data_IF_108267144136
#
_entry.id   IF_108267144136
#
_cell.length_a   1.000
_cell.length_b   1.000
_cell.length_c   1.000
_cell.angle_alpha   90.00
_cell.angle_beta   90.00
_cell.angle_gamma   90.00
#
_symmetry.space_group_name_H-M   'P 1'
#
loop_
_entity.id
_entity.type
_entity.pdbx_description
1 polymer ?
#
# COMPACT_ATOMS: atom_id res chain seq x y z
N UNK A 1 -16.54 2.28 -6.30
CA UNK A 1 -16.04 3.91 -5.87
C UNK A 1 -14.89 3.63 -4.93
N UNK A 2 -14.11 4.37 -5.17
CA UNK A 2 -13.35 4.29 -4.49
C UNK A 2 -12.86 5.04 -3.11
N UNK A 3 -12.93 4.35 -1.58
CA UNK A 3 -12.99 4.74 -0.44
C UNK A 3 -11.47 4.73 0.16
N UNK A 4 -11.37 6.05 0.75
CA UNK A 4 -10.48 6.18 1.60
C UNK A 4 -10.59 5.99 3.05
N UNK A 5 -9.76 5.37 3.60
CA UNK A 5 -9.48 4.76 4.91
C UNK A 5 -8.71 5.60 5.96
N UNK A 6 -8.96 6.04 6.94
CA UNK A 6 -7.74 6.79 6.96
C UNK A 6 -7.40 6.37 9.08
N UNK A 7 -6.02 6.17 8.68
CA UNK A 7 -5.31 5.49 9.88
C UNK A 7 -4.03 5.94 10.71
N UNK A 8 -4.51 7.38 10.88
CA UNK A 8 -3.35 8.17 11.12
C UNK A 8 -2.85 7.87 12.76
N UNK A 9 -4.06 7.50 13.38
CA UNK A 9 -4.64 7.45 15.09
C UNK A 9 -4.55 6.33 15.12
N UNK A 10 -4.75 4.88 14.53
CA UNK A 10 -4.88 3.93 14.42
C UNK A 10 -3.82 2.91 13.33
N UNK A 11 -2.82 2.70 13.28
CA UNK A 11 -2.14 2.45 12.46
C UNK A 11 -2.21 0.60 11.93
N UNK A 12 -1.39 0.20 10.63
CA UNK A 12 -2.09 -1.08 10.88
C UNK A 12 -0.62 -1.53 9.87
N UNK A 13 -0.31 -2.73 11.03
CA UNK A 13 0.66 -3.42 10.54
C UNK A 13 0.76 -4.89 9.42
N UNK A 14 0.98 -4.86 8.49
CA UNK A 14 0.73 -5.30 7.11
C UNK A 14 2.49 -6.61 7.49
N UNK A 15 1.97 -8.19 7.25
CA UNK A 15 3.23 -8.85 7.35
C UNK A 15 3.57 -9.39 6.10
N UNK A 16 4.26 -9.15 5.48
CA UNK A 16 4.24 -10.01 3.72
C UNK A 16 5.28 -11.17 4.19
N UNK A 17 5.20 -11.94 3.24
CA UNK A 17 5.80 -13.17 2.89
C UNK A 17 5.64 -13.88 2.01
N UNK A 18 6.53 -14.19 1.08
CA UNK A 18 6.26 -14.85 -0.52
C UNK A 18 5.54 -14.08 -1.26
N UNK A 19 5.73 -12.79 -1.19
CA UNK A 19 4.25 -12.17 -2.09
C UNK A 19 3.17 -11.92 -1.67
N UNK A 20 2.97 -12.74 -0.79
CA UNK A 20 1.44 -12.33 0.35
C UNK A 20 1.94 -11.84 1.81
N UNK A 21 0.54 -11.41 1.84
CA UNK A 21 0.09 -10.67 3.66
C UNK A 21 -0.71 -11.96 4.39
N UNK A 22 0.43 -12.22 5.06
CA UNK A 22 0.30 -13.82 6.01
C UNK A 22 -0.51 -13.26 7.16
N UNK A 23 -0.24 -11.55 8.01
CA UNK A 23 -0.61 -11.34 9.26
C UNK A 23 -0.81 -9.78 8.89
N UNK A 24 -2.01 -9.28 9.35
CA UNK A 24 -2.52 -7.88 9.76
C UNK A 24 -2.82 -7.82 11.03
N UNK A 25 -1.63 -6.83 11.51
CA UNK A 25 -1.76 -6.15 12.94
C UNK A 25 -2.40 -4.90 13.25
N UNK A 26 -2.61 -4.54 14.57
CA UNK A 26 -3.35 -3.20 14.68
C UNK A 26 -4.47 -3.24 15.43
N UNK A 27 -5.18 -2.00 15.15
CA UNK A 27 -6.68 -2.18 16.44
C UNK A 27 -7.43 -2.14 15.53
N UNK A 28 -8.55 -1.40 15.57
CA UNK A 28 -9.67 -1.52 14.92
C UNK A 28 -9.54 -1.72 14.01
N UNK A 29 -8.76 -0.89 12.83
CA UNK A 29 -8.68 -0.11 11.31
C UNK A 29 -7.94 -1.94 10.77
N UNK A 30 -7.23 -2.08 11.74
CA UNK A 30 -6.64 -3.98 11.12
C UNK A 30 -7.46 -4.93 11.17
N UNK A 31 -8.58 -4.89 12.57
CA UNK A 31 -9.24 -5.81 13.08
C UNK A 31 -10.16 -6.06 11.07
N UNK A 32 -11.03 -4.57 10.81
CA UNK A 32 -12.14 -4.25 10.20
C UNK A 32 -10.92 -4.30 8.29
N UNK A 33 -9.89 -4.07 8.13
CA UNK A 33 -9.34 -4.18 7.01
C UNK A 33 -9.03 -5.92 6.56
N UNK A 34 -8.45 -6.71 7.88
CA UNK A 34 -9.02 -7.94 7.88
C UNK A 34 -9.89 -8.60 7.41
N UNK A 35 -11.27 -8.31 8.55
CA UNK A 35 -12.24 -8.43 7.99
C UNK A 35 -13.12 -8.25 6.72
N UNK A 36 -12.45 -7.09 5.39
CA UNK A 36 -13.17 -7.05 4.45
C UNK A 36 -12.45 -7.78 3.48
N UNK A 37 -11.14 -7.85 3.68
CA UNK A 37 -9.91 -9.49 3.08
C UNK A 37 -11.00 -10.72 3.00
N UNK A 38 -10.89 -11.23 4.36
CA UNK A 38 -12.17 -12.33 4.65
C UNK A 38 -12.99 -12.88 3.74
N UNK A 39 -14.02 -11.78 3.73
CA UNK A 39 -15.15 -11.70 3.41
C UNK A 39 -15.00 -11.74 1.65
N UNK A 40 -14.10 -11.50 1.22
CA UNK A 40 -14.04 -11.28 -0.50
C UNK A 40 -14.10 -13.18 -0.05
N UNK A 41 -13.21 -13.86 0.21
CA UNK A 41 -13.47 -15.56 0.01
C UNK A 41 -12.25 -16.04 -1.02
N UNK A 42 -11.49 -15.06 -1.37
CA UNK A 42 -10.19 -15.62 -2.52
C UNK A 42 -9.10 -15.56 -1.67
N UNK A 43 -8.36 -15.91 -1.87
CA UNK A 43 -6.65 -16.47 -1.44
C UNK A 43 -5.97 -15.16 -2.17
N UNK A 44 -6.37 -14.48 -3.23
CA UNK A 44 -5.96 -13.93 -4.34
C UNK A 44 -5.98 -12.57 -3.84
N UNK A 45 -7.05 -12.16 -2.51
CA UNK A 45 -7.30 -11.11 -2.01
C UNK A 45 -6.14 -10.21 -1.04
N UNK A 46 -5.17 -11.32 -0.47
CA UNK A 46 -4.25 -11.32 -0.06
C UNK A 46 -2.71 -11.33 -0.47
N UNK A 47 -2.79 -11.22 -1.62
CA UNK A 47 -1.43 -11.08 -2.68
C UNK A 47 -0.89 -9.57 -2.68
N UNK A 48 0.45 -9.30 -2.49
CA UNK A 48 1.17 -8.05 -2.52
C UNK A 48 1.05 -7.91 -3.99
N UNK A 49 0.83 -6.62 -4.47
CA UNK A 49 -0.01 -6.64 -6.13
C UNK A 49 1.17 -5.37 -6.64
N UNK A 50 1.87 -4.60 -5.76
CA UNK A 50 2.36 -3.89 -5.68
C UNK A 50 3.38 -2.48 -5.30
N UNK A 51 4.13 -2.11 -5.67
CA UNK A 51 5.02 -1.01 -4.67
C UNK A 51 5.33 0.11 -5.44
N UNK A 52 5.18 1.17 -4.83
CA UNK A 52 5.03 2.05 -5.67
C UNK A 52 5.75 3.47 -4.56
N UNK A 53 6.61 4.46 -5.15
CA UNK A 53 6.72 5.74 -5.02
C UNK A 53 6.66 7.01 -5.47
N UNK A 54 5.98 7.73 -4.85
CA UNK A 54 5.23 9.09 -5.06
C UNK A 54 6.77 9.79 -5.24
N UNK A 55 6.56 10.92 -6.63
CA UNK A 55 7.32 11.36 -7.34
C UNK A 55 7.68 12.69 -7.44
N UNK A 56 5.65 13.18 -7.52
CA UNK A 56 5.47 14.48 -7.93
C UNK A 56 5.03 15.50 -6.69
N UNK A 57 5.86 16.30 -6.91
CA UNK A 57 6.50 17.53 -6.01
C UNK A 57 4.97 18.45 -5.69
N UNK A 58 4.27 18.47 -6.91
CA UNK A 58 2.74 19.52 -6.69
C UNK A 58 1.71 18.20 -6.71
N UNK A 59 1.85 17.21 -6.27
CA UNK A 59 0.75 16.47 -5.33
C UNK A 59 0.15 17.19 -4.15
N UNK A 60 -1.02 17.63 -3.85
CA UNK A 60 -0.91 17.69 -2.30
C UNK A 60 -1.54 16.72 -1.18
N UNK A 61 -0.86 16.61 -0.08
CA UNK A 61 -1.07 15.73 1.18
C UNK A 61 -2.90 15.77 1.68
N UNK A 62 -3.35 14.44 1.56
CA UNK A 62 -4.72 14.02 1.48
C UNK A 62 -5.79 14.45 0.72
N UNK A 63 -5.77 14.93 -0.43
CA UNK A 63 -6.28 15.48 -1.54
C UNK A 63 -7.20 14.55 -2.05
N UNK A 64 -6.97 13.53 -2.40
CA UNK A 64 -7.24 12.09 -2.63
C UNK A 64 -6.77 11.13 -2.36
N UNK A 65 -7.06 9.97 -2.43
CA UNK A 65 -6.00 8.53 -2.84
C UNK A 65 -5.29 8.88 -3.60
N UNK A 66 -5.63 8.92 -5.26
CA UNK A 66 -4.53 8.51 -6.05
C UNK A 66 -3.26 9.91 -5.96
N UNK A 67 -3.97 10.96 -6.03
CA UNK A 67 -2.75 11.94 -5.58
C UNK A 67 -1.64 12.11 -4.43
N UNK A 68 -1.92 11.06 -3.24
CA UNK A 68 -1.65 10.99 -2.56
C UNK A 68 -0.35 9.62 -2.86
N UNK A 69 -0.73 8.71 -3.68
CA UNK A 69 0.06 8.02 -4.37
C UNK A 69 1.03 8.42 -4.50
N UNK A 70 1.05 9.82 -5.60
CA UNK A 70 1.61 9.97 -6.90
C UNK A 70 2.68 11.04 -6.07
N UNK A 71 2.53 11.43 -4.66
CA UNK A 71 3.36 12.84 -3.71
C UNK A 71 4.39 12.18 -3.57
N UNK A 72 5.23 13.17 -4.01
CA UNK A 72 6.82 13.17 -4.03
C UNK A 72 7.16 12.81 -2.30
N UNK A 73 7.70 11.56 -2.00
CA UNK A 73 7.84 10.89 -0.87
C UNK A 73 7.07 10.03 -0.09
N UNK A 74 6.00 9.91 -0.86
CA UNK A 74 5.37 9.05 0.01
C UNK A 74 5.33 7.46 -0.81
N UNK A 75 5.14 6.41 -0.19
CA UNK A 75 5.61 4.84 -0.40
C UNK A 75 3.83 4.46 -0.29
N UNK A 76 3.46 3.46 -1.36
CA UNK A 76 2.85 3.19 -1.27
C UNK A 76 2.42 1.38 -1.68
N UNK A 77 1.92 0.61 -1.41
CA UNK A 77 1.44 -0.84 -1.82
C UNK A 77 0.39 -1.53 -2.07
N UNK A 78 -0.07 -1.90 -2.97
CA UNK A 78 -1.11 -2.73 -3.34
C UNK A 78 -1.54 -3.99 -2.62
N UNK A 79 -2.88 -4.83 -2.59
CA UNK A 79 -3.33 -5.47 -1.65
C UNK A 79 -4.12 -5.90 -3.16
N UNK A 80 -3.89 -7.43 -3.39
CA UNK A 80 -5.23 -7.87 -4.40
C UNK A 80 -4.22 -8.12 -5.80
N UNK A 81 -5.12 -7.54 -6.65
CA UNK A 81 -4.84 -7.61 -7.93
C UNK A 81 -3.73 -7.44 -8.16
N UNK A 82 -2.65 -7.50 -9.10
CA UNK A 82 -1.84 -6.92 -10.12
C UNK A 82 -2.16 -7.08 -11.63
N UNK A 83 -3.17 -7.40 -12.01
CA UNK A 83 -3.11 -7.98 -13.38
C UNK A 83 -3.48 -6.61 -14.40
N UNK A 84 -4.17 -5.52 -13.87
CA UNK A 84 -3.91 -4.02 -14.73
C UNK A 84 -2.78 -3.71 -14.92
N UNK A 85 -1.32 -3.93 -13.77
CA UNK A 85 -0.48 -3.22 -13.78
C UNK A 85 0.41 -4.59 -15.03
N UNK A 86 0.01 -5.33 -15.27
CA UNK A 86 0.97 -6.12 -16.04
C UNK A 86 1.19 -7.57 -15.28
N UNK A 87 0.80 -7.97 -13.74
CA UNK A 87 0.68 -8.91 -13.34
C UNK A 87 0.37 -9.93 -13.48
N UNK A 88 0.15 -11.26 -13.37
CA UNK A 88 -0.63 -12.02 -13.45
C UNK A 88 -2.24 -12.51 -12.74
N UNK A 89 -2.07 -11.81 -11.31
CA UNK A 89 -2.67 -12.10 -10.35
C UNK A 89 -3.77 -11.50 -10.70
N UNK A 90 -4.45 -12.20 -11.16
CA UNK A 90 -6.71 -11.23 -10.60
C UNK A 90 -7.14 -11.93 -9.86
N UNK A 91 -7.44 -11.19 -8.61
CA UNK A 91 -8.19 -11.03 -7.64
C UNK A 91 -9.30 -10.06 -7.49
N UNK A 92 -10.60 -10.21 -6.66
CA UNK A 92 -11.78 -9.55 -6.66
C UNK A 92 -11.37 -8.17 -6.36
N UNK A 93 -10.65 -7.49 -5.77
CA UNK A 93 -9.91 -5.97 -4.89
C UNK A 93 -8.51 -5.89 -5.49
N UNK A 94 -8.13 -4.34 -5.10
CA UNK A 94 -7.23 -3.75 -5.28
C UNK A 94 -7.04 -2.66 -4.26
N UNK A 95 -5.92 -2.70 -3.44
CA UNK A 95 -6.37 -1.57 -1.69
C UNK A 95 -4.57 -1.27 -1.79
N UNK A 96 -4.94 0.10 -1.94
CA UNK A 96 -3.59 0.62 -1.44
C UNK A 96 -3.21 0.99 -0.56
N UNK A 97 -2.20 0.39 0.52
CA UNK A 97 -2.24 1.05 1.76
C UNK A 97 -0.90 1.97 1.42
N UNK A 98 -0.74 3.01 1.83
CA UNK A 98 -0.23 4.66 2.00
C UNK A 98 0.79 4.34 2.79
N UNK A 99 2.36 4.78 3.14
CA UNK A 99 2.71 4.84 4.40
C UNK A 99 3.55 5.90 4.03
N UNK A 100 4.28 6.91 4.91
CA UNK A 100 4.82 7.89 5.28
C UNK A 100 6.29 7.38 6.23
N UNK A 101 6.95 8.36 5.56
CA UNK A 101 8.44 8.67 6.23
C UNK A 101 9.26 7.04 6.02
N UNK A 102 8.91 6.72 4.70
CA UNK A 102 9.86 5.58 4.62
C UNK A 102 11.34 5.37 3.85
N UNK A 103 11.85 4.36 4.20
CA UNK A 103 13.39 4.32 3.66
C UNK A 103 13.46 3.20 2.78
N UNK A 104 13.69 3.66 1.28
CA UNK A 104 13.70 2.25 0.42
C UNK A 104 15.06 2.69 -0.02
N UNK A 105 15.44 1.25 -0.51
CA UNK A 105 16.55 0.79 -1.11
C UNK A 105 16.62 -0.18 -2.54
N UNK A 106 17.07 0.31 -3.50
CA UNK A 106 17.35 -0.62 -4.54
C UNK A 106 18.36 -1.19 -4.70
N UNK A 107 18.67 -2.25 -5.03
CA UNK A 107 19.85 -3.15 -4.45
C UNK A 107 21.11 -2.71 -3.98
N UNK A 108 20.29 -2.33 -2.24
CA UNK A 108 21.11 -1.91 -1.28
C UNK A 108 21.80 -0.43 -1.64
N UNK A 109 21.42 0.39 -2.38
CA UNK A 109 21.04 1.59 -2.54
C UNK A 109 20.00 2.43 -1.76
N UNK A 110 20.31 3.05 -1.28
CA UNK A 110 19.44 4.37 -0.53
C UNK A 110 19.04 5.58 -1.49
N UNK A 111 17.93 5.32 -1.82
CA UNK A 111 16.96 6.06 -2.76
C UNK A 111 15.45 6.79 -2.37
N UNK A 112 15.16 6.38 -1.20
CA UNK A 112 14.41 7.42 -0.47
C UNK A 112 14.82 7.06 1.47
N UNK A 113 14.77 8.40 1.88
CA UNK A 113 15.41 8.40 3.32
C UNK A 113 14.31 8.67 3.88
N UNK A 114 13.19 8.42 4.91
CA UNK A 114 12.52 8.78 5.44
C UNK A 114 11.91 9.99 4.75
N UNK A 115 11.38 9.79 3.51
CA UNK A 115 10.38 10.02 2.76
C UNK A 115 11.08 11.32 1.58
N UNK A 116 12.46 11.51 1.97
CA UNK A 116 13.57 12.28 1.18
C UNK A 116 13.97 11.30 0.28
N UNK A 117 13.82 11.86 -1.21
CA UNK A 117 14.42 11.27 -2.47
C UNK A 117 16.06 12.25 -2.13
N UNK A 118 16.73 10.64 -2.62
CA UNK A 118 18.02 10.88 -2.37
C UNK A 118 19.20 10.54 -3.82
N UNK A 119 18.26 10.58 -4.60
CA UNK A 119 18.81 10.54 -6.69
C UNK A 119 19.28 11.71 -6.97
#
# INVERSE_FOLDING_TARGET
>A
IMSVGVTLYDPVTLIVKEGKVVDIQGGMSAKRFRDILDALGDDKAFNFAEFGIGLNPCARLAATNLEDLGRLGNCHCGIGSNFAIGGKILAPNHHDAMFKDASVYFDGRLVLDNGVCKI
#
